data_IF_372802737746
#
_entry.id   IF_372802737746
#
_cell.length_a   1.000
_cell.length_b   1.000
_cell.length_c   1.000
_cell.angle_alpha   90.00
_cell.angle_beta   90.00
_cell.angle_gamma   90.00
#
_symmetry.space_group_name_H-M   'P 1'
#
loop_
_entity.id
_entity.type
_entity.pdbx_description
1 polymer ?
#
# COMPACT_ATOMS: atom_id res chain seq x y z
N UNK A 1 -4.22 14.47 12.86
CA UNK A 1 -5.08 12.60 12.88
C UNK A 1 -4.42 11.62 12.40
N UNK A 2 -4.49 10.49 12.83
CA UNK A 2 -3.78 9.58 12.57
C UNK A 2 -4.16 8.35 11.40
N UNK A 3 -2.90 8.70 10.71
CA UNK A 3 -2.72 7.31 9.72
C UNK A 3 -2.16 5.87 10.76
N UNK A 4 -3.36 5.27 10.31
CA UNK A 4 -2.93 3.66 10.54
C UNK A 4 -1.86 3.10 9.79
N UNK A 5 -0.88 2.22 10.94
CA UNK A 5 -0.09 1.30 10.02
C UNK A 5 0.46 0.55 11.09
N UNK A 6 0.70 -0.38 10.02
CA UNK A 6 0.89 -2.09 11.21
C UNK A 6 1.89 -2.42 12.01
N UNK A 7 1.50 -2.83 12.95
CA UNK A 7 2.71 -2.45 13.95
C UNK A 7 4.48 -2.84 13.83
N UNK A 8 4.96 -2.49 14.44
CA UNK A 8 6.87 -2.69 13.92
C UNK A 8 7.23 -2.11 13.07
N UNK A 9 6.29 -1.32 11.83
CA UNK A 9 6.23 -0.80 10.65
C UNK A 9 7.59 0.03 10.67
N UNK A 10 8.62 -0.06 10.03
CA UNK A 10 10.11 0.62 10.52
C UNK A 10 10.06 2.07 10.15
N UNK A 11 8.93 2.43 9.38
CA UNK A 11 8.71 3.99 8.75
C UNK A 11 7.87 4.76 9.95
N UNK A 12 7.54 3.93 11.03
CA UNK A 12 6.35 4.87 12.16
C UNK A 12 7.15 5.58 13.26
N UNK A 13 8.76 4.72 13.20
CA UNK A 13 9.54 6.27 14.15
C UNK A 13 9.66 7.11 13.45
N UNK A 14 10.33 7.09 11.95
CA UNK A 14 10.42 8.42 11.38
C UNK A 14 9.34 9.50 10.74
N UNK A 15 8.14 8.89 11.26
CA UNK A 15 7.21 9.71 11.52
C UNK A 15 6.49 10.41 12.39
N UNK A 16 7.22 9.95 13.30
CA UNK A 16 6.81 9.93 14.71
C UNK A 16 7.85 11.19 14.96
N UNK A 17 9.19 11.06 14.37
CA UNK A 17 10.33 11.90 14.48
C UNK A 17 9.76 13.16 13.89
N UNK A 18 8.93 13.12 13.06
CA UNK A 18 8.77 14.48 12.03
C UNK A 18 7.62 15.04 12.43
N UNK A 19 7.14 14.97 14.06
CA UNK A 19 5.45 14.91 14.73
C UNK A 19 4.44 14.69 13.99
N UNK A 20 4.92 13.93 12.82
CA UNK A 20 3.58 13.26 12.28
C UNK A 20 2.63 12.11 13.62
N UNK A 21 1.49 12.10 13.77
CA UNK A 21 0.89 11.40 14.68
C UNK A 21 0.23 10.35 13.64
N UNK A 22 1.18 8.97 13.79
CA UNK A 22 0.88 7.69 13.51
C UNK A 22 0.19 6.46 14.60
N UNK A 23 -0.89 5.99 14.19
CA UNK A 23 -1.79 5.46 15.14
C UNK A 23 -1.51 3.51 14.33
N UNK A 24 -0.51 2.65 15.71
CA UNK A 24 -0.63 1.45 15.45
C UNK A 24 -1.88 0.83 15.15
N UNK A 25 -2.56 -0.88 14.60
CA UNK A 25 -3.33 -1.56 15.20
C UNK A 25 -4.11 -1.68 16.19
N UNK A 26 -3.42 -1.53 17.33
CA UNK A 26 -3.99 -2.07 18.63
C UNK A 26 -4.75 -0.69 19.18
N UNK A 27 -3.96 0.46 18.86
CA UNK A 27 -4.96 1.71 19.08
C UNK A 27 -5.61 1.88 18.44
N UNK A 28 -5.78 1.73 17.31
CA UNK A 28 -6.60 1.86 16.13
C UNK A 28 -8.23 1.12 16.49
N UNK A 29 -7.98 -0.45 17.19
CA UNK A 29 -9.15 -0.61 17.73
C UNK A 29 -10.01 -0.29 18.43
N UNK A 30 -9.54 0.47 19.20
CA UNK A 30 -10.55 1.41 20.12
C UNK A 30 -11.35 2.35 19.82
N UNK A 31 -11.43 2.47 18.40
CA UNK A 31 -11.97 3.49 17.93
C UNK A 31 -13.10 3.60 17.06
N UNK A 32 -14.06 4.10 17.39
CA UNK A 32 -15.63 4.01 16.89
C UNK A 32 -15.87 4.42 15.26
N UNK A 33 -14.59 5.35 14.71
CA UNK A 33 -14.79 5.52 13.48
C UNK A 33 -14.04 4.78 12.59
N UNK A 34 -14.75 4.55 11.33
CA UNK A 34 -14.98 3.74 10.15
C UNK A 34 -13.66 4.66 9.95
N UNK A 35 -12.26 3.96 9.46
CA UNK A 35 -10.93 4.57 8.91
C UNK A 35 -11.47 4.68 7.26
N UNK A 36 -10.72 5.14 6.30
CA UNK A 36 -10.75 5.46 5.30
C UNK A 36 -9.27 4.05 4.84
N UNK A 37 -10.40 2.98 4.31
CA UNK A 37 -9.34 2.18 3.65
C UNK A 37 -8.24 2.24 2.01
N UNK A 38 -7.54 2.03 1.97
CA UNK A 38 -6.29 2.46 1.39
C UNK A 38 -5.66 1.58 0.63
N UNK A 39 -5.68 0.88 -0.48
CA UNK A 39 -4.55 -0.04 -0.58
C UNK A 39 -3.15 0.53 -1.92
N UNK A 40 -1.80 0.33 -1.41
CA UNK A 40 -1.15 0.22 -2.08
C UNK A 40 0.15 -0.74 -2.59
N UNK A 41 -0.36 -0.93 -4.11
CA UNK A 41 0.53 -1.57 -4.68
C UNK A 41 1.96 -0.87 -4.76
N UNK A 42 2.85 -1.30 -4.26
CA UNK A 42 3.93 -0.84 -4.63
C UNK A 42 5.19 -1.67 -5.35
N UNK A 43 5.49 -1.14 -6.63
CA UNK A 43 6.32 -1.23 -7.59
C UNK A 43 7.42 -0.64 -7.51
N UNK A 44 8.07 0.27 -7.03
CA UNK A 44 9.33 1.11 -6.96
C UNK A 44 9.88 -0.23 -6.17
N UNK A 45 11.51 0.19 -6.39
CA UNK A 45 12.37 -0.53 -5.67
C UNK A 45 13.19 -0.76 -4.30
N UNK A 46 12.92 0.26 -4.40
CA UNK A 46 13.21 1.20 -2.73
C UNK A 46 11.65 1.78 -1.87
N UNK A 47 11.51 0.16 -1.56
CA UNK A 47 10.15 0.37 -1.19
C UNK A 47 9.90 0.88 0.22
N UNK A 48 10.59 0.87 1.10
CA UNK A 48 10.55 1.81 2.51
C UNK A 48 10.61 3.30 2.33
N UNK A 49 11.44 3.13 1.42
CA UNK A 49 11.37 5.35 0.94
C UNK A 49 9.99 5.42 0.14
N UNK A 50 9.47 4.48 -0.65
CA UNK A 50 8.28 4.88 -1.26
C UNK A 50 7.11 4.71 -0.17
N UNK A 51 6.92 3.93 0.70
CA UNK A 51 6.06 3.98 1.90
C UNK A 51 6.11 5.45 2.76
N UNK A 52 7.92 5.47 3.25
CA UNK A 52 7.49 6.69 3.97
C UNK A 52 7.37 8.19 3.07
N UNK A 53 6.89 8.43 1.79
CA UNK A 53 6.71 9.38 1.45
C UNK A 53 5.56 9.57 0.70
N UNK A 54 4.88 8.47 0.69
CA UNK A 54 3.17 7.94 0.79
C UNK A 54 1.98 8.31 2.07
N UNK A 55 2.93 7.89 2.57
CA UNK A 55 2.38 7.28 4.37
C UNK A 55 2.25 9.29 4.69
N UNK A 56 3.55 10.30 4.68
CA UNK A 56 3.73 11.32 5.01
C UNK A 56 2.41 11.98 4.39
N UNK A 57 3.07 12.26 2.84
CA UNK A 57 1.26 12.27 1.87
C UNK A 57 0.10 12.45 2.63
N UNK A 58 -0.27 10.82 3.15
CA UNK A 58 -1.63 10.55 3.78
C UNK A 58 -2.20 11.15 4.76
N UNK A 59 -0.90 10.94 5.50
CA UNK A 59 -1.23 11.52 7.21
C UNK A 59 -1.48 13.14 7.06
N UNK A 60 -1.47 13.48 6.01
CA UNK A 60 -1.76 14.98 6.26
C UNK A 60 -3.75 15.58 5.68
N UNK A 61 -4.66 14.79 6.70
CA UNK A 61 -5.80 14.44 6.32
C UNK A 61 -5.88 14.78 8.10
N UNK A 62 -7.15 15.03 8.58
CA UNK A 62 -7.89 15.04 10.09
C UNK A 62 -8.62 13.07 9.55
N UNK A 63 -8.89 12.50 8.83
CA UNK A 63 -9.10 11.41 8.66
C UNK A 63 -8.45 9.99 9.15
N UNK A 64 -8.99 9.20 9.71
CA UNK A 64 -8.10 8.09 10.03
C UNK A 64 -8.09 7.30 8.72
N UNK A 65 -6.86 6.57 8.28
CA UNK A 65 -6.73 6.27 7.26
C UNK A 65 -5.77 4.97 7.39
N UNK A 66 -6.53 3.61 6.70
CA UNK A 66 -6.27 2.37 7.15
C UNK A 66 -5.47 2.09 5.86
N UNK A 67 -3.86 1.87 5.61
CA UNK A 67 -3.52 1.45 4.37
C UNK A 67 -2.71 -0.01 4.61
N UNK A 68 -2.99 -0.42 3.50
CA UNK A 68 -2.82 -1.93 3.09
C UNK A 68 -1.79 -2.17 1.82
N UNK A 69 -0.68 -2.40 2.35
CA UNK A 69 0.47 -2.56 1.40
C UNK A 69 0.47 -3.95 0.21
N UNK A 70 0.42 -3.80 -0.30
CA UNK A 70 0.42 -5.11 -1.90
C UNK A 70 1.36 -5.21 -2.53
N UNK A 71 2.36 -6.49 -2.76
CA UNK A 71 3.17 -6.88 -3.44
C UNK A 71 3.15 -7.68 -4.40
N UNK A 72 3.44 -7.80 -5.88
CA UNK A 72 3.43 -8.47 -6.52
C UNK A 72 3.68 -9.63 -6.46
N UNK A 73 3.38 -11.23 -6.91
CA UNK A 73 3.61 -12.09 -6.77
C UNK A 73 4.74 -12.92 -7.60
N UNK A 74 4.63 -12.27 -8.76
CA UNK A 74 5.46 -12.49 -10.09
C UNK A 74 6.56 -12.32 -9.88
N UNK A 75 7.12 -11.57 -8.88
CA UNK A 75 8.15 -10.43 -9.25
C UNK A 75 8.80 -10.17 -7.62
N UNK A 76 10.13 -10.98 -7.86
CA UNK A 76 11.03 -10.83 -6.42
C UNK A 76 11.73 -9.30 -6.28
N UNK A 77 11.70 -8.69 -5.45
CA UNK A 77 12.50 -7.12 -5.13
C UNK A 77 13.73 -7.63 -4.86
N UNK A 78 14.65 -6.58 -5.34
CA UNK A 78 16.65 -7.11 -4.99
C UNK A 78 16.25 -6.08 -4.05
N UNK A 79 16.09 -5.09 -3.65
CA UNK A 79 16.53 -4.41 -3.02
C UNK A 79 15.42 -4.16 -1.68
N UNK A 80 14.94 -4.80 -1.51
CA UNK A 80 13.85 -5.34 -0.22
C UNK A 80 14.19 -6.11 0.35
N UNK A 81 14.09 -6.96 1.53
CA UNK A 81 14.05 -7.63 1.84
C UNK A 81 12.77 -8.71 2.24
N UNK A 82 13.41 -10.19 1.69
CA UNK A 82 11.96 -11.15 1.91
C UNK A 82 11.29 -11.01 3.86
N UNK A 83 12.00 -10.58 4.47
CA UNK A 83 11.39 -10.64 6.03
C UNK A 83 10.53 -9.31 5.51
N UNK A 84 11.09 -8.37 5.43
CA UNK A 84 10.00 -6.82 5.32
C UNK A 84 8.96 -7.36 4.50
N UNK A 85 8.92 -8.06 3.11
CA UNK A 85 8.29 -8.39 2.24
C UNK A 85 6.86 -9.28 3.37
N UNK A 86 7.54 -10.26 3.85
CA UNK A 86 6.63 -11.71 4.06
C UNK A 86 5.80 -10.88 5.43
N UNK A 87 6.05 -9.82 6.01
CA UNK A 87 5.65 -9.15 7.14
C UNK A 87 4.34 -8.39 6.69
N UNK A 88 4.94 -7.38 6.14
CA UNK A 88 4.22 -6.43 5.76
C UNK A 88 3.32 -6.01 4.63
N UNK A 89 4.21 -6.71 3.85
CA UNK A 89 2.74 -6.79 2.28
C UNK A 89 2.14 -7.96 2.25
N UNK A 90 1.27 -8.04 1.51
CA UNK A 90 0.04 -9.30 0.88
C UNK A 90 -0.11 -9.13 -0.57
N UNK A 91 -0.21 -10.25 -1.10
CA UNK A 91 -0.23 -10.73 -2.33
C UNK A 91 -1.80 -10.39 -2.60
N UNK A 92 -1.97 -10.06 -4.20
CA UNK A 92 -3.35 -9.90 -4.59
C UNK A 92 -4.35 -10.80 -4.66
N UNK A 93 -4.50 -11.98 -4.37
CA UNK A 93 -5.21 -12.89 -3.88
C UNK A 93 -5.42 -12.86 -2.63
N UNK A 94 -4.87 -12.17 -1.75
CA UNK A 94 -4.88 -11.80 -0.54
C UNK A 94 -6.19 -10.87 -0.32
N UNK A 95 -5.94 -10.08 -1.23
CA UNK A 95 -6.75 -8.95 -0.94
C UNK A 95 -7.94 -8.69 -1.77
N UNK A 96 -8.11 -8.95 -2.48
CA UNK A 96 -8.90 -9.03 -4.01
C UNK A 96 -10.31 -9.32 -3.55
N UNK A 97 -10.96 -9.66 -2.39
CA UNK A 97 -12.13 -9.67 -1.57
C UNK A 97 -12.50 -8.78 -0.48
N UNK A 98 -11.05 -8.02 -0.67
CA UNK A 98 -11.55 -6.86 0.37
C UNK A 98 -12.00 -5.85 -0.46
N UNK A 99 -12.46 -5.00 0.62
CA UNK A 99 -13.36 -3.25 -0.12
C UNK A 99 -12.06 -2.13 0.47
N UNK A 100 -11.85 -1.34 -0.45
CA UNK A 100 -10.86 -0.69 -0.45
C UNK A 100 -11.54 1.16 -0.95
N UNK A 101 -11.60 1.87 -0.28
CA UNK A 101 -11.66 3.06 -0.55
C UNK A 101 -11.20 3.89 -1.75
N UNK A 102 -10.13 3.58 -1.30
CA UNK A 102 -9.13 4.04 -2.97
C UNK A 102 -7.94 3.22 -2.99
N UNK A 103 -7.38 2.91 -3.91
CA UNK A 103 -5.70 2.21 -4.51
C UNK A 103 -4.99 2.95 -5.09
N UNK A 104 -4.03 2.73 -4.61
CA UNK A 104 -2.96 3.40 -4.87
C UNK A 104 -2.06 2.62 -5.68
N UNK A 105 -1.50 2.68 -7.28
CA UNK A 105 -0.20 2.09 -7.73
C UNK A 105 0.75 3.48 -8.03
N UNK A 106 1.56 2.62 -7.50
CA UNK A 106 3.53 3.56 -8.21
C UNK A 106 3.76 3.17 -8.91
N UNK A 107 4.82 4.16 -9.52
CA UNK A 107 5.32 4.24 -10.41
C UNK A 107 6.42 2.74 -10.63
N UNK A 108 6.72 2.61 -11.68
CA UNK A 108 8.08 1.46 -11.69
C UNK A 108 9.33 1.21 -12.56
N UNK A 109 10.24 1.14 -12.14
CA UNK A 109 11.79 1.61 -13.54
C UNK A 109 11.96 0.70 -14.22
N UNK A 110 10.86 0.61 -14.95
CA UNK A 110 10.32 -0.04 -16.52
C UNK A 110 10.61 0.75 -17.46
N UNK A 111 11.03 1.61 -17.90
CA UNK A 111 10.29 2.87 -18.68
C UNK A 111 11.02 2.44 -20.19
N UNK A 112 12.59 1.63 -20.29
CA UNK A 112 12.74 1.39 -21.18
C UNK A 112 12.44 0.22 -22.11
N UNK A 113 11.67 -0.82 -21.39
CA UNK A 113 11.09 -2.78 -21.56
C UNK A 113 9.53 -1.62 -22.32
N UNK A 114 9.23 -3.05 -23.22
CA UNK A 114 8.00 -3.22 -23.63
C UNK A 114 7.40 -3.28 -22.35
N UNK A 115 5.92 -3.29 -22.54
CA UNK A 115 5.06 -3.93 -21.24
C UNK A 115 4.57 -5.27 -21.12
N UNK A 116 5.03 -6.13 -22.49
CA UNK A 116 5.30 -6.98 -22.41
C UNK A 116 6.10 -8.21 -21.93
N UNK A 117 7.11 -7.63 -21.81
CA UNK A 117 8.56 -7.91 -21.15
C UNK A 117 8.70 -8.06 -19.61
N UNK A 118 7.69 -7.21 -19.33
CA UNK A 118 7.64 -6.97 -17.57
C UNK A 118 7.13 -8.35 -17.14
N UNK A 119 8.19 -9.01 -16.14
CA UNK A 119 7.68 -10.24 -15.39
C UNK A 119 6.30 -10.03 -14.56
N UNK A 120 6.51 -9.22 -14.08
CA UNK A 120 4.30 -9.41 -13.56
C UNK A 120 3.51 -8.41 -14.46
N UNK A 121 3.79 -8.44 -15.69
CA UNK A 121 2.73 -7.22 -16.60
C UNK A 121 0.84 -8.32 -16.68
N UNK A 122 1.02 -9.93 -16.32
CA UNK A 122 -0.13 -10.21 -16.06
C UNK A 122 -0.79 -10.08 -15.32
N UNK A 123 -0.34 -9.84 -14.07
CA UNK A 123 -0.52 -10.32 -12.84
C UNK A 123 -0.71 -8.05 -12.68
N UNK A 124 -0.04 -7.14 -12.47
CA UNK A 124 -0.87 -6.22 -12.96
C UNK A 124 -1.67 -5.99 -13.61
N UNK A 125 -1.79 -6.08 -14.71
CA UNK A 125 -3.07 -5.96 -15.77
C UNK A 125 -4.70 -6.60 -15.10
N UNK A 126 -4.59 -7.82 -14.43
CA UNK A 126 -5.50 -8.09 -13.46
C UNK A 126 -5.84 -7.46 -12.54
N UNK A 127 -4.93 -6.67 -11.60
CA UNK A 127 -5.09 -5.86 -10.84
C UNK A 127 -5.35 -4.89 -10.93
N UNK A 128 -5.21 -3.98 -11.98
CA UNK A 128 -6.11 -2.80 -13.23
C UNK A 128 -7.16 -3.19 -13.36
N UNK A 129 -7.50 -4.23 -14.00
CA UNK A 129 -9.28 -4.75 -14.61
C UNK A 129 -10.12 -4.71 -13.05
N UNK A 130 -9.73 -5.19 -12.10
CA UNK A 130 -10.00 -5.19 -10.78
C UNK A 130 -10.32 -4.32 -10.05
N UNK A 131 -9.70 -3.51 -10.61
CA UNK A 131 -9.87 -1.72 -10.04
C UNK A 131 -10.71 -1.17 -10.43
N UNK A 132 -11.08 -1.39 -11.89
CA UNK A 132 -12.15 -0.64 -12.44
C UNK A 132 -13.59 -1.58 -12.13
N UNK A 133 -13.85 -2.39 -11.40
CA UNK A 133 -15.18 -3.45 -11.38
C UNK A 133 -14.44 -3.62 -10.17
N UNK A 134 -14.96 -2.64 -8.64
CA UNK A 134 -14.75 -3.06 -7.41
C UNK A 134 -15.88 -3.55 -6.99
N UNK A 135 -15.77 -4.88 -6.15
CA UNK A 135 -17.14 -5.26 -5.58
C UNK A 135 -18.00 -4.28 -5.10
N UNK A 136 -18.64 -3.97 -5.56
CA UNK A 136 -19.44 -2.51 -4.61
C UNK A 136 -19.19 -1.71 -4.23
N UNK A 137 -19.20 -0.58 -5.26
CA UNK A 137 -19.00 1.14 -5.21
C UNK A 137 -17.59 1.66 -4.63
N UNK A 138 -16.74 2.02 -5.43
CA UNK A 138 -15.83 3.61 -5.44
C UNK A 138 -14.36 3.44 -4.85
N UNK A 139 -14.07 2.30 -5.28
CA UNK A 139 -12.62 2.90 -5.29
C UNK A 139 -11.90 3.53 -6.66
N UNK A 140 -11.56 4.28 -5.88
CA UNK A 140 -10.70 5.35 -6.99
C UNK A 140 -9.35 4.92 -7.06
N UNK A 141 -8.83 4.74 -8.67
CA UNK A 141 -7.33 4.48 -8.59
C UNK A 141 -6.48 5.75 -9.26
N UNK A 142 -5.37 5.75 -8.14
CA UNK A 142 -4.95 7.42 -8.39
C UNK A 142 -3.28 6.59 -9.14
#
# INVERSE_FOLDING_TARGET
>A
MPIRVQNDLPVKEILESENIFVMDEHRAMHQDIRPIKIGLLNLMPLKEETELQILRSLSNTPLQVDVTFVAVASHQSKNTSMSHLNKFYQKFDEIKDKKFDGFIITGAPVEQMPFEEVDYWDELTRIMDWTKTPPEAGAACF
#
